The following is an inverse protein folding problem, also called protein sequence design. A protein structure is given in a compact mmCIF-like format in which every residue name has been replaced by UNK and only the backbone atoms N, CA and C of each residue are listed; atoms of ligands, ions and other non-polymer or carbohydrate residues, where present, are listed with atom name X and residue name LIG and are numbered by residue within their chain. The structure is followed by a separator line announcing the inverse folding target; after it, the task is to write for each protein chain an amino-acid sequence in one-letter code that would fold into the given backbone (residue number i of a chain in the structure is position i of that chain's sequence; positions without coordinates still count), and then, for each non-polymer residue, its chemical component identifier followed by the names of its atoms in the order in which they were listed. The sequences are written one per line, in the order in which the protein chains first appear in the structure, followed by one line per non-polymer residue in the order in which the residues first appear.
data_IF_046976548935
#
_entry.id   IF_046976548935
#
_cell.length_a   1.000
_cell.length_b   1.000
_cell.length_c   1.000
_cell.angle_alpha   90.00
_cell.angle_beta   90.00
_cell.angle_gamma   90.00
#
_symmetry.space_group_name_H-M   'P 1'
#
loop_
_entity.id
_entity.type
_entity.pdbx_description
1 polymer ?
#
# COMPACT_ATOMS: atom_id res chain seq x y z
N UNK A 1 -12.11 12.52 9.11
CA UNK A 1 -11.15 11.65 8.45
C UNK A 1 -12.43 11.36 7.33
N UNK A 2 -11.81 11.81 5.69
CA UNK A 2 -12.77 11.55 4.48
C UNK A 2 -11.91 10.18 3.81
N UNK A 3 -12.27 8.96 3.65
CA UNK A 3 -11.82 7.75 2.95
C UNK A 3 -11.96 8.05 1.84
N UNK A 4 -11.73 8.28 0.29
CA UNK A 4 -11.89 8.17 -0.82
C UNK A 4 -11.23 7.45 -1.64
N UNK A 5 -10.21 6.76 -1.43
CA UNK A 5 -9.50 5.94 -1.98
C UNK A 5 -9.35 5.35 -2.50
N UNK A 6 -9.25 4.39 -3.76
CA UNK A 6 -9.69 3.14 -4.52
C UNK A 6 -8.15 2.14 -4.46
N UNK A 7 -8.53 1.13 -4.16
CA UNK A 7 -7.95 -0.01 -4.48
C UNK A 7 -6.55 0.41 -5.48
N UNK A 8 -5.78 0.18 -5.80
CA UNK A 8 -4.33 -0.23 -6.64
C UNK A 8 -4.01 -1.39 -6.92
N UNK A 9 -3.25 -1.79 -8.23
CA UNK A 9 -2.65 -3.30 -8.52
C UNK A 9 -1.08 -2.96 -8.53
N UNK A 10 -0.27 -3.55 -7.68
CA UNK A 10 0.80 -3.57 -7.92
C UNK A 10 1.64 -4.98 -7.99
N UNK A 11 2.22 -5.66 -9.14
CA UNK A 11 2.62 -6.94 -8.79
C UNK A 11 1.74 -7.67 -8.64
N UNK A 12 0.41 -7.96 -9.43
CA UNK A 12 -0.45 -8.77 -8.54
C UNK A 12 -1.27 -8.55 -7.51
N UNK A 13 -0.44 -8.16 -6.14
CA UNK A 13 -1.30 -7.18 -4.92
C UNK A 13 -1.88 -5.98 -5.34
N UNK A 14 -2.90 -6.58 -4.61
CA UNK A 14 -4.31 -5.07 -3.98
C UNK A 14 -3.17 -4.27 -3.12
N UNK A 15 -3.49 -3.15 -3.34
CA UNK A 15 -2.40 -1.84 -2.60
C UNK A 15 -3.94 -1.34 -2.28
N UNK A 16 -4.28 -1.00 -0.81
CA UNK A 16 -5.12 -0.16 -0.27
C UNK A 16 -4.40 0.73 0.66
N UNK A 17 -4.06 1.81 0.81
CA UNK A 17 -3.31 3.08 1.26
C UNK A 17 -4.30 3.63 2.19
N UNK A 18 -5.42 3.72 1.57
CA UNK A 18 -6.18 4.82 2.53
C UNK A 18 -7.03 4.61 3.50
N UNK A 19 -7.40 2.96 3.40
CA UNK A 19 -7.67 2.11 4.56
C UNK A 19 -6.43 1.49 5.33
N UNK A 20 -5.50 1.35 5.43
CA UNK A 20 -4.44 1.69 6.28
C UNK A 20 -4.23 2.77 6.91
N UNK A 21 -4.24 3.64 6.16
CA UNK A 21 -4.12 4.96 7.16
C UNK A 21 -5.50 5.06 7.97
N UNK A 22 -6.54 4.76 8.00
CA UNK A 22 -7.52 4.79 8.39
C UNK A 22 -8.12 3.24 9.47
N UNK A 23 -7.17 2.36 9.31
CA UNK A 23 -6.97 1.33 10.73
C UNK A 23 -5.80 2.07 11.36
N UNK A 24 -4.67 3.07 10.98
CA UNK A 24 -3.65 3.65 11.81
C UNK A 24 -3.81 4.36 12.57
N UNK A 25 -4.91 5.47 11.96
CA UNK A 25 -5.74 6.66 12.87
C UNK A 25 -6.54 6.07 13.54
N UNK A 26 -7.62 5.07 13.32
CA UNK A 26 -8.67 4.44 14.72
C UNK A 26 -7.52 3.96 15.57
N UNK A 27 -6.43 3.09 15.34
CA UNK A 27 -5.60 2.90 16.59
C UNK A 27 -4.97 3.83 17.48
N UNK A 28 -4.78 5.35 16.68
CA UNK A 28 -3.85 5.87 17.41
C UNK A 28 -4.42 6.87 18.64
N UNK A 29 -4.55 6.93 20.30
CA UNK A 29 -4.96 7.38 20.90
C UNK A 29 -4.79 8.75 21.05
N UNK A 30 -3.95 10.01 20.31
CA UNK A 30 -2.95 10.83 20.90
C UNK A 30 -4.05 11.32 20.26
N UNK A 31 -5.48 11.68 19.27
CA UNK A 31 -5.99 12.28 18.62
C UNK A 31 -7.38 11.68 18.80
N UNK A 32 -8.33 12.29 18.46
CA UNK A 32 -9.89 11.88 18.36
C UNK A 32 -10.14 11.78 16.81
N UNK A 33 -10.29 10.85 16.04
CA UNK A 33 -10.23 10.97 14.67
C UNK A 33 -11.84 10.18 14.43
N UNK A 34 -12.20 10.77 13.93
CA UNK A 34 -13.81 10.44 12.88
C UNK A 34 -13.67 10.45 11.44
N UNK A 35 -14.03 8.92 11.72
CA UNK A 35 -14.17 8.99 9.91
C UNK A 35 -15.83 8.80 9.17
N UNK A 36 -15.82 9.98 8.76
CA UNK A 36 -17.57 10.47 8.24
C UNK A 36 -17.22 10.87 7.00
N UNK A 37 -18.24 11.12 6.06
CA UNK A 37 -18.65 11.60 4.47
C UNK A 37 -18.26 12.70 4.50
N UNK A 38 -17.52 13.49 3.36
CA UNK A 38 -17.34 14.45 3.09
C UNK A 38 -18.36 15.50 3.56
N UNK A 39 -19.41 15.22 3.12
CA UNK A 39 -21.28 16.00 3.71
C UNK A 39 -20.58 16.45 5.59
N UNK A 40 -20.38 15.45 6.30
CA UNK A 40 -20.70 15.33 7.17
C UNK A 40 -19.67 16.07 7.95
N UNK A 41 -18.39 15.82 7.44
CA UNK A 41 -17.02 16.32 7.68
C UNK A 41 -17.08 18.02 7.41
N UNK A 42 -17.54 18.49 6.14
CA UNK A 42 -17.31 19.83 5.93
C UNK A 42 -18.52 20.75 6.90
N UNK A 43 -19.34 19.66 7.17
CA UNK A 43 -20.68 20.48 8.34
C UNK A 43 -20.02 20.46 9.86
N UNK A 44 -19.44 19.53 10.07
CA UNK A 44 -18.62 19.60 11.31
C UNK A 44 -17.33 20.62 11.23
N UNK A 45 -16.50 21.07 10.18
CA UNK A 45 -15.38 21.80 10.27
C UNK A 45 -16.25 23.22 10.24
N UNK A 46 -17.22 23.24 9.52
CA UNK A 46 -18.16 24.50 9.91
C UNK A 46 -18.76 25.11 11.37
N UNK A 47 -19.54 24.08 12.03
CA UNK A 47 -19.83 24.36 12.82
C UNK A 47 -18.97 24.25 14.45
N UNK A 48 -17.33 23.96 13.44
CA UNK A 48 -16.38 23.84 14.85
C UNK A 48 -15.76 22.57 15.84
N UNK A 49 -17.08 21.35 15.53
CA UNK A 49 -16.87 20.40 15.78
C UNK A 49 -15.20 19.46 15.42
N UNK A 50 -14.96 20.06 14.40
CA UNK A 50 -13.72 19.72 14.11
C UNK A 50 -12.42 20.58 13.62
N UNK A 51 -11.52 20.30 14.07
CA UNK A 51 -10.38 21.53 14.16
C UNK A 51 -9.83 21.27 12.57
N UNK A 52 -10.45 20.00 12.26
CA UNK A 52 -9.23 19.88 10.80
C UNK A 52 -10.25 18.61 9.92
N UNK A 53 -10.38 18.38 9.11
CA UNK A 53 -10.55 17.81 7.75
C UNK A 53 -9.42 17.10 7.28
N UNK A 54 -9.32 15.97 7.58
CA UNK A 54 -8.00 15.42 6.38
C UNK A 54 -9.04 14.35 4.90
N UNK A 55 -8.86 14.38 3.51
CA UNK A 55 -9.42 14.17 2.78
C UNK A 55 -7.91 13.02 2.24
N UNK A 56 -8.14 11.54 1.76
CA UNK A 56 -7.59 10.88 0.99
C UNK A 56 -8.05 10.73 -0.18
N UNK A 57 -7.16 11.29 -1.30
CA UNK A 57 -8.10 11.13 -2.48
C UNK A 57 -8.51 9.66 -3.12
N UNK A 58 -8.97 9.65 -4.44
CA UNK A 58 -9.48 8.35 -5.01
C UNK A 58 -7.53 7.81 -5.62
N UNK A 59 -7.12 8.57 -6.27
CA UNK A 59 -5.62 8.22 -6.42
C UNK A 59 -4.93 7.83 -5.64
N UNK A 60 -5.08 8.00 -4.32
CA UNK A 60 -3.94 8.05 -3.56
C UNK A 60 -3.15 6.90 -3.17
N UNK A 61 -3.81 5.55 -3.85
CA UNK A 61 -3.14 4.02 -3.54
C UNK A 61 -2.44 3.71 -5.02
N UNK A 62 -3.23 4.79 -5.99
CA UNK A 62 -2.72 4.34 -7.64
C UNK A 62 -1.50 5.44 -7.46
N UNK A 63 -1.21 6.76 -6.78
CA UNK A 63 -0.22 7.13 -6.85
C UNK A 63 1.17 6.87 -6.31
N UNK A 64 0.52 6.06 -5.08
CA UNK A 64 1.61 4.99 -4.38
C UNK A 64 2.23 3.71 -5.34
N UNK A 65 1.65 2.98 -6.02
CA UNK A 65 2.20 2.02 -7.54
C UNK A 65 3.42 2.94 -7.61
N UNK A 66 3.58 4.10 -7.82
CA UNK A 66 4.50 4.49 -8.84
C UNK A 66 5.36 5.45 -8.16
N UNK A 67 5.96 4.98 -7.19
CA UNK A 67 6.80 5.19 -6.00
C UNK A 67 8.23 4.20 -6.42
N UNK A 68 8.02 3.51 -6.93
CA UNK A 68 9.41 2.74 -7.65
C UNK A 68 9.52 3.30 -8.80
N UNK A 69 8.40 3.98 -9.59
CA UNK A 69 8.95 3.84 -11.22
C UNK A 69 10.02 5.42 -11.15
N UNK A 70 10.98 5.17 -12.29
CA UNK A 70 11.53 6.12 -12.70
C UNK A 70 11.57 7.72 -12.37
N UNK A 71 10.16 7.91 -12.16
CA UNK A 71 9.39 9.16 -12.09
C UNK A 71 8.12 8.80 -10.90
N UNK A 72 8.43 9.40 -10.26
CA UNK A 72 7.05 8.82 -9.00
C UNK A 72 6.21 9.92 -8.72
N UNK A 73 5.12 9.71 -8.83
CA UNK A 73 4.49 10.69 -8.60
C UNK A 73 4.01 11.25 -7.00
N UNK A 74 3.70 12.65 -7.62
CA UNK A 74 3.96 13.01 -5.60
C UNK A 74 1.94 12.21 -5.06
N UNK A 75 2.45 11.84 -3.60
CA UNK A 75 1.39 11.61 -2.90
C UNK A 75 0.91 13.18 -2.09
N UNK A 76 0.01 12.95 -2.66
CA UNK A 76 -1.22 14.36 -1.77
C UNK A 76 -2.16 14.24 -1.26
N UNK A 77 -2.60 14.33 0.62
CA UNK A 77 -3.56 14.43 1.41
C UNK A 77 -3.67 15.55 1.01
N UNK A 78 -5.27 16.35 1.37
CA UNK A 78 -5.68 17.41 1.24
C UNK A 78 -5.96 17.31 2.30
N UNK A 79 -5.73 18.56 3.40
CA UNK A 79 -6.55 19.12 4.44
C UNK A 79 -7.15 20.01 4.38
N UNK A 80 -8.24 20.41 5.41
CA UNK A 80 -8.81 21.54 5.67
C UNK A 80 -8.75 21.73 6.96
N UNK A 81 -8.35 22.94 7.58
CA UNK A 81 -8.94 23.40 8.85
C UNK A 81 -9.67 25.12 9.28
N UNK A 82 -10.36 24.87 10.25
CA UNK A 82 -11.27 25.86 11.10
C UNK A 82 -9.95 26.81 11.17
N UNK A 83 -11.00 28.48 11.00
CA UNK A 83 -10.21 29.46 11.09
C UNK A 83 -9.64 29.60 12.41
N UNK A 84 -8.03 29.72 12.44
CA UNK A 84 -7.27 29.38 13.87
C UNK A 84 -6.21 28.83 14.17
N UNK A 85 -6.24 27.60 13.58
CA UNK A 85 -5.19 26.58 13.52
C UNK A 85 -4.47 25.81 12.30
N UNK A 86 -4.30 26.85 11.20
CA UNK A 86 -3.25 26.36 10.35
C UNK A 86 -2.25 25.63 10.69
N UNK A 87 -0.81 26.13 11.08
CA UNK A 87 0.06 25.81 11.74
C UNK A 87 0.07 24.24 11.89
N UNK A 88 -0.48 24.28 13.21
CA UNK A 88 -0.65 22.92 13.87
C UNK A 88 -0.87 21.69 12.96
N UNK A 89 -2.17 22.10 11.95
CA UNK A 89 -2.77 21.05 11.25
C UNK A 89 -1.85 20.58 10.04
N UNK A 90 -1.22 21.64 9.61
CA UNK A 90 0.25 21.64 8.62
C UNK A 90 1.33 20.69 9.30
N UNK A 91 2.16 20.89 10.36
CA UNK A 91 2.76 20.13 11.10
C UNK A 91 2.42 18.94 11.13
N UNK A 92 0.97 18.52 11.64
CA UNK A 92 0.44 17.10 11.55
C UNK A 92 0.54 16.40 10.21
N UNK A 93 -0.28 16.97 9.39
CA UNK A 93 0.29 16.84 8.00
C UNK A 93 1.40 16.56 7.45
N UNK A 94 2.31 16.59 7.86
CA UNK A 94 4.04 16.79 7.89
C UNK A 94 4.38 15.45 8.62
N UNK A 95 4.29 15.15 9.26
CA UNK A 95 4.56 14.22 10.44
C UNK A 95 3.61 12.63 9.74
N UNK A 96 1.96 12.96 9.63
CA UNK A 96 1.67 11.79 8.78
C UNK A 96 2.14 11.54 7.62
N UNK A 97 2.45 12.44 6.88
CA UNK A 97 2.90 11.93 5.45
C UNK A 97 4.18 11.21 5.97
N UNK A 98 5.17 11.43 6.75
CA UNK A 98 6.22 10.81 7.10
C UNK A 98 6.01 10.01 6.97
N UNK A 99 5.61 9.28 8.33
CA UNK A 99 4.87 7.90 8.47
C UNK A 99 4.68 6.95 7.93
N UNK A 100 3.75 7.86 6.93
CA UNK A 100 3.08 6.86 5.68
C UNK A 100 4.35 6.70 4.83
N UNK A 101 5.27 7.54 4.61
CA UNK A 101 6.16 7.14 3.16
C UNK A 101 6.64 6.09 4.29
N UNK A 102 7.04 6.48 4.77
CA UNK A 102 7.97 4.97 5.92
C UNK A 102 6.95 3.88 5.80
N UNK A 103 5.62 3.86 6.31
CA UNK A 103 5.02 2.33 6.33
C UNK A 103 4.87 2.07 4.68
N UNK A 104 4.45 2.93 3.26
CA UNK A 104 4.49 2.43 2.26
C UNK A 104 5.65 2.21 1.81
N UNK A 105 7.13 2.81 1.76
CA UNK A 105 8.38 1.66 1.51
C UNK A 105 9.03 0.62 2.24
N UNK A 106 8.08 0.40 3.63
CA UNK A 106 8.54 -1.10 4.32
C UNK A 106 7.38 -1.74 3.69
N UNK A 107 6.09 -1.70 3.25
CA UNK A 107 5.43 -2.32 2.81
C UNK A 107 5.65 -2.56 1.09
N UNK A 108 5.81 -1.97 -0.02
CA UNK A 108 6.54 -2.30 -0.88
C UNK A 108 7.77 -2.88 -1.18
N UNK A 109 8.74 -2.94 -0.03
CA UNK A 109 10.27 -3.58 -0.03
C UNK A 109 9.85 -5.01 0.01
N UNK A 110 8.61 -5.27 1.45
CA UNK A 110 7.96 -6.65 1.72
C UNK A 110 7.32 -7.37 0.16
N UNK A 111 6.45 -6.63 -0.25
CA UNK A 111 5.62 -7.28 -1.70
C UNK A 111 7.18 -7.58 -2.51
N UNK A 112 7.73 -6.95 -2.83
CA UNK A 112 8.93 -7.02 -3.57
C UNK A 112 9.97 -8.06 -3.09
N UNK A 113 10.42 -8.40 -1.94
CA UNK A 113 11.16 -9.59 -1.37
C UNK A 113 10.31 -10.79 -1.24
N UNK A 114 8.76 -10.31 -0.77
CA UNK A 114 7.91 -11.67 -1.21
C UNK A 114 8.06 -11.96 -2.81
N UNK A 115 7.74 -11.23 -3.14
CA UNK A 115 8.11 -11.80 -5.36
C UNK A 115 8.88 -12.38 -5.63
N UNK A 116 10.17 -11.73 -5.25
CA UNK A 116 11.53 -12.29 -5.35
C UNK A 116 11.79 -13.57 -4.72
N UNK A 117 11.52 -13.78 -3.62
CA UNK A 117 11.43 -15.13 -3.00
C UNK A 117 10.75 -16.11 -3.55
N UNK A 118 9.15 -15.57 -3.98
CA UNK A 118 8.28 -16.34 -4.79
C UNK A 118 8.85 -17.14 -5.84
N UNK A 119 9.67 -15.93 -6.67
CA UNK A 119 10.58 -16.25 -8.14
C UNK A 119 11.51 -17.46 -7.82
N UNK A 120 12.10 -16.89 -6.65
CA UNK A 120 12.85 -18.16 -6.45
C UNK A 120 12.29 -19.56 -6.09
N UNK A 121 11.64 -19.94 -5.35
CA UNK A 121 10.46 -20.95 -4.89
C UNK A 121 10.39 -21.47 -6.17
N UNK A 122 9.60 -20.94 -7.22
CA UNK A 122 8.98 -21.43 -8.49
C UNK A 122 10.67 -21.54 -9.22
N UNK A 123 10.96 -21.24 -9.33
CA UNK A 123 12.67 -21.27 -10.51
C UNK A 123 13.17 -22.96 -9.77
N UNK A 124 12.69 -22.79 -8.45
CA UNK A 124 13.69 -23.97 -7.41
C UNK A 124 12.97 -25.08 -7.85
N UNK A 125 11.42 -25.12 -7.91
CA UNK A 125 10.24 -26.32 -8.16
C UNK A 125 10.75 -26.42 -9.86
N UNK A 126 10.65 -25.80 -10.96
CA UNK A 126 11.29 -25.83 -12.38
C UNK A 126 12.27 -26.51 -12.38
N UNK A 127 13.48 -26.20 -11.41
CA UNK A 127 14.77 -27.10 -11.70
C UNK A 127 14.40 -28.54 -11.10
N UNK A 128 13.81 -28.91 -9.96
CA UNK A 128 13.29 -29.81 -9.34
C UNK A 128 12.84 -31.14 -10.46
N UNK A 129 11.63 -29.87 -11.43
CA UNK A 129 11.09 -31.24 -12.54
C UNK A 129 11.68 -31.34 -13.28
N UNK A 130 12.70 -30.31 -13.87
CA UNK A 130 13.64 -30.49 -14.87
C UNK A 130 14.83 -31.68 -14.45
N UNK A 131 15.29 -31.74 -13.34
CA UNK A 131 15.98 -33.11 -12.98
C UNK A 131 15.47 -34.38 -12.74
N UNK A 132 13.91 -34.21 -12.41
CA UNK A 132 13.19 -35.55 -12.38
C UNK A 132 13.16 -36.18 -13.53
N UNK A 133 12.80 -35.02 -14.86
CA UNK A 133 12.34 -35.46 -15.87
C UNK A 133 13.60 -36.13 -16.68
N UNK A 134 14.90 -35.34 -16.44
CA UNK A 134 16.32 -36.04 -17.13
C UNK A 134 16.47 -37.32 -16.54
N UNK A 135 16.54 -37.62 -15.44
CA UNK A 135 16.47 -38.84 -14.68
C UNK A 135 15.59 -39.82 -15.42
N UNK A 136 14.31 -39.77 -15.70
CA UNK A 136 12.91 -40.51 -16.43
C UNK A 136 13.41 -40.97 -17.43
N UNK A 137 13.97 -39.66 -18.52
CA UNK A 137 14.48 -40.11 -19.97
C UNK A 137 15.91 -40.61 -19.56
N UNK A 138 16.36 -40.76 -18.92
CA UNK A 138 18.27 -41.56 -18.90
C UNK A 138 17.48 -42.96 -18.66
N UNK A 139 16.81 -43.10 -17.30
CA UNK A 139 16.01 -44.50 -17.44
C UNK A 139 15.63 -45.12 -18.35
N UNK A 140 14.45 -44.44 -19.18
CA UNK A 140 13.39 -45.07 -19.95
C UNK A 140 14.73 -45.22 -21.68
N UNK A 141 15.69 -44.11 -21.46
CA UNK A 141 16.68 -44.54 -23.07
C UNK A 141 17.17 -46.26 -22.21
N UNK A 142 17.82 -46.07 -21.20
CA UNK A 142 18.32 -47.56 -20.71
C UNK A 142 17.37 -48.84 -21.05
N UNK A 143 16.05 -48.62 -19.97
CA UNK A 143 14.84 -49.04 -20.80
C UNK A 143 14.62 -50.04 -22.21
N UNK A 144 15.17 -48.84 -23.30
CA UNK A 144 15.15 -49.05 -24.43
C UNK A 144 16.08 -49.85 -25.29
N UNK A 145 17.20 -49.33 -24.83
CA UNK A 145 18.89 -50.36 -24.89
C UNK A 145 18.29 -51.89 -25.21
N UNK A 146 17.41 -52.26 -23.79
CA UNK A 146 18.01 -53.33 -23.10
C UNK A 146 16.80 -54.45 -23.33
N UNK A 147 15.99 -53.99 -24.36
CA UNK A 147 14.23 -54.82 -24.81
C UNK A 147 15.02 -54.70 -26.22
#
# INVERSE_FOLDING_TARGET
VINQDKPAKMADESLTIGDYMVDKMSKNKELDYHFVSSKSAQKGLKKGDYYMVITLPEDLSQRATTLLNPEPQKLTIRYQTSKGHGMVAAKMGETAMTKLKESVSQNITKIYTSAVFSSMTELQSGLKEASTGSQALASGAKTAQAG
#
